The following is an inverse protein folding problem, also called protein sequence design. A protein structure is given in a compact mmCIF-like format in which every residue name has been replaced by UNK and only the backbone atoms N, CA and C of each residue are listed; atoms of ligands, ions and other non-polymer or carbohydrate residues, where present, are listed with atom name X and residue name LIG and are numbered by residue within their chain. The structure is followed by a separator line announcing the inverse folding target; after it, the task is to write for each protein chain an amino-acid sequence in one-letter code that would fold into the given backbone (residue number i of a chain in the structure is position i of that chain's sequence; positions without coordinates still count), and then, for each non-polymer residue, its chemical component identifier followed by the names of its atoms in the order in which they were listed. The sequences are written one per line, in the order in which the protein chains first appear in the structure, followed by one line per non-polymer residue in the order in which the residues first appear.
data_IF_459597949280
#
_entry.id   IF_459597949280
#
_cell.length_a   1.000
_cell.length_b   1.000
_cell.length_c   1.000
_cell.angle_alpha   90.00
_cell.angle_beta   90.00
_cell.angle_gamma   90.00
#
_symmetry.space_group_name_H-M   'P 1'
#
loop_
_entity.id
_entity.type
_entity.pdbx_description
1 polymer ?
#
# COMPACT_ATOMS: atom_id res chain seq x y z
N UNK A 1 -2.51 18.24 12.13
CA UNK A 1 -2.09 18.19 10.64
C UNK A 1 -3.22 18.79 9.96
N UNK A 2 -2.94 19.35 8.91
CA UNK A 2 -4.57 19.62 7.72
C UNK A 2 -4.31 18.82 7.32
N UNK A 3 -5.56 18.51 6.38
CA UNK A 3 -5.79 17.24 5.29
C UNK A 3 -5.03 17.51 3.85
N UNK A 4 -4.39 19.12 3.49
CA UNK A 4 -3.90 19.23 2.70
C UNK A 4 -2.73 18.53 2.95
N UNK A 5 -2.07 19.04 3.66
CA UNK A 5 -0.46 18.35 4.00
C UNK A 5 -0.23 16.52 4.19
N UNK A 6 -0.79 15.90 4.59
CA UNK A 6 -0.97 14.49 4.49
C UNK A 6 -1.27 13.91 2.80
N UNK A 7 -2.39 14.28 2.36
CA UNK A 7 -2.61 13.92 0.50
C UNK A 7 -1.17 14.42 -0.01
N UNK A 8 -0.48 15.67 0.20
CA UNK A 8 0.58 16.22 -0.51
C UNK A 8 1.86 15.07 -0.03
N UNK A 9 2.14 14.79 0.99
CA UNK A 9 2.72 13.75 1.46
C UNK A 9 2.66 12.50 0.76
N UNK A 10 1.35 12.21 0.95
CA UNK A 10 0.89 10.66 0.15
C UNK A 10 1.80 10.62 -1.07
N UNK A 11 0.76 11.60 -1.86
CA UNK A 11 1.19 11.41 -3.05
C UNK A 11 2.77 11.56 -3.53
N UNK A 12 3.71 12.66 -2.89
CA UNK A 12 5.44 12.66 -2.70
C UNK A 12 5.71 11.40 -2.56
N UNK A 13 5.63 10.24 -1.56
CA UNK A 13 5.56 9.03 -1.14
C UNK A 13 5.59 7.89 -2.75
N UNK A 14 4.13 8.30 -2.89
CA UNK A 14 4.17 7.33 -4.15
C UNK A 14 4.90 7.39 -5.49
N UNK A 15 5.34 9.03 -5.59
CA UNK A 15 6.25 9.52 -6.69
C UNK A 15 8.01 8.78 -6.41
N UNK A 16 7.82 9.46 -5.71
CA UNK A 16 9.26 8.65 -4.85
C UNK A 16 9.58 7.02 -5.16
N UNK A 17 8.39 6.32 -4.60
CA UNK A 17 8.61 4.94 -4.79
C UNK A 17 8.47 4.69 -6.47
N UNK A 18 7.76 5.33 -6.92
CA UNK A 18 7.12 4.13 -8.91
C UNK A 18 8.93 5.43 -9.59
N UNK A 19 9.77 6.01 -9.01
CA UNK A 19 10.78 6.82 -9.64
C UNK A 19 11.76 5.62 -8.82
N UNK A 20 11.69 4.64 -8.22
CA UNK A 20 12.69 4.20 -7.41
C UNK A 20 12.13 2.38 -7.90
N UNK A 21 11.39 1.74 -7.76
CA UNK A 21 11.19 0.62 -8.00
C UNK A 21 9.95 0.24 -9.39
N UNK A 22 9.69 1.28 -10.20
CA UNK A 22 9.06 1.30 -11.16
C UNK A 22 7.49 1.31 -10.68
N UNK A 23 6.40 0.92 -11.99
CA UNK A 23 5.03 0.40 -11.50
C UNK A 23 4.77 -0.52 -10.24
N UNK A 24 4.15 0.25 -9.66
CA UNK A 24 3.41 0.07 -8.24
C UNK A 24 2.49 -1.63 -8.44
N UNK A 25 2.14 -2.04 -10.00
CA UNK A 25 1.78 -3.06 -10.18
C UNK A 25 2.33 -4.39 -10.31
N UNK A 26 3.62 -4.01 -10.92
CA UNK A 26 5.15 -4.95 -10.82
C UNK A 26 5.26 -5.46 -9.54
N UNK A 27 4.97 -4.55 -8.45
CA UNK A 27 5.58 -5.08 -7.23
C UNK A 27 4.55 -5.88 -6.18
N UNK A 28 3.08 -5.12 -6.63
CA UNK A 28 1.82 -5.92 -6.33
C UNK A 28 1.90 -7.75 -6.71
N UNK A 29 2.03 -7.87 -8.38
CA UNK A 29 2.08 -9.37 -8.78
C UNK A 29 3.18 -9.96 -8.28
N UNK A 30 4.28 -9.70 -7.86
CA UNK A 30 5.44 -10.45 -7.47
C UNK A 30 4.71 -10.63 -5.74
N UNK A 31 4.14 -9.59 -5.17
CA UNK A 31 3.96 -9.89 -3.94
C UNK A 31 2.70 -10.92 -3.69
N UNK A 32 1.68 -11.06 -4.61
CA UNK A 32 1.19 -11.94 -4.79
C UNK A 32 0.96 -13.31 -5.27
N UNK A 33 2.21 -13.41 -6.30
CA UNK A 33 2.64 -14.46 -6.92
C UNK A 33 3.27 -15.54 -5.24
N UNK A 34 4.23 -14.72 -4.50
CA UNK A 34 4.83 -15.05 -3.88
C UNK A 34 4.32 -15.54 -2.82
N UNK A 35 3.25 -14.89 -2.16
CA UNK A 35 2.18 -14.96 -1.05
C UNK A 35 1.59 -16.24 -1.81
N UNK A 36 1.07 -16.11 -2.66
CA UNK A 36 0.15 -17.82 -3.55
C UNK A 36 0.93 -18.86 -3.17
N UNK A 37 2.28 -19.03 -3.50
CA UNK A 37 3.00 -19.75 -3.73
C UNK A 37 3.16 -20.42 -1.58
N UNK A 38 3.35 -19.56 -1.03
CA UNK A 38 4.15 -19.51 0.35
C UNK A 38 2.24 -20.04 1.04
N UNK A 39 1.06 -19.74 0.55
CA UNK A 39 -0.25 -19.92 1.76
C UNK A 39 -0.92 -21.03 0.79
N UNK A 40 -0.45 -21.48 -0.60
CA UNK A 40 -0.82 -22.93 -1.26
C UNK A 40 -2.48 -22.37 -1.73
N UNK A 41 -2.49 -21.34 -1.73
CA UNK A 41 -4.01 -20.49 -2.52
C UNK A 41 -3.50 -19.48 -3.33
N UNK A 42 -4.68 -19.03 -4.23
CA UNK A 42 -4.47 -17.92 -5.13
C UNK A 42 -4.45 -16.83 -4.33
N UNK A 43 -3.45 -15.63 -4.73
CA UNK A 43 -3.90 -14.29 -3.94
C UNK A 43 -3.59 -13.61 -4.83
N UNK A 44 -4.29 -12.45 -4.96
CA UNK A 44 -4.50 -11.19 -5.94
C UNK A 44 -3.93 -9.70 -5.64
N UNK A 45 -2.94 -9.19 -6.72
CA UNK A 45 -2.71 -8.03 -6.42
C UNK A 45 -3.34 -6.90 -5.46
N UNK A 46 -4.82 -6.63 -5.96
CA UNK A 46 -5.76 -6.35 -4.83
C UNK A 46 -5.90 -7.03 -3.18
N UNK A 47 -6.06 -8.29 -3.23
CA UNK A 47 -5.89 -8.88 -1.94
C UNK A 47 -4.38 -8.70 -1.05
N UNK A 48 -3.36 -7.79 -1.96
CA UNK A 48 -1.87 -7.61 -1.30
C UNK A 48 -2.49 -6.33 -0.61
N UNK A 49 -2.92 -5.51 -1.74
CA UNK A 49 -2.81 -3.69 -1.15
C UNK A 49 -4.46 -4.20 0.26
N UNK A 50 -4.93 -4.56 0.08
CA UNK A 50 -6.22 -4.81 1.06
C UNK A 50 -5.74 -5.14 2.54
N UNK A 51 -4.49 -6.17 2.56
CA UNK A 51 -3.62 -6.73 3.32
C UNK A 51 -2.15 -5.73 4.13
N UNK A 52 -2.31 -4.99 3.01
CA UNK A 52 -1.12 -3.76 3.14
C UNK A 52 -1.44 -2.58 4.04
N UNK A 53 -2.60 -2.50 3.66
CA UNK A 53 -4.08 -1.76 4.56
C UNK A 53 -3.95 -1.94 6.14
N UNK A 54 -4.38 -3.28 6.12
CA UNK A 54 -4.77 -4.24 7.41
C UNK A 54 -3.24 -3.81 8.62
N UNK A 55 -2.49 -4.28 7.83
CA UNK A 55 -1.01 -4.16 8.28
C UNK A 55 -0.96 -2.64 9.15
N UNK A 56 -1.27 -1.45 8.23
CA UNK A 56 -0.80 0.03 8.73
C UNK A 56 -2.03 -0.08 9.62
N UNK A 57 -3.30 -0.47 9.68
CA UNK A 57 -4.35 -0.10 10.41
C UNK A 57 -4.03 -0.78 12.03
N UNK A 58 -3.53 -1.87 11.50
CA UNK A 58 -2.62 -2.49 13.03
C UNK A 58 -1.77 -1.60 13.27
N UNK A 59 -0.74 -1.04 13.02
CA UNK A 59 0.11 0.16 13.89
C UNK A 59 -0.74 0.93 14.31
N UNK A 60 -1.33 1.62 13.64
CA UNK A 60 -3.06 2.89 13.90
C UNK A 60 -3.86 2.65 15.38
N UNK A 61 -3.96 1.34 15.42
CA UNK A 61 -4.31 1.07 16.93
C UNK A 61 -3.30 1.10 18.01
N UNK A 62 -2.48 1.14 17.86
CA UNK A 62 -1.32 1.55 19.41
C UNK A 62 -0.59 2.44 19.12
N UNK A 63 -0.46 3.22 17.96
CA UNK A 63 -0.32 4.49 17.83
C UNK A 63 -1.16 5.68 16.93
N UNK A 64 -2.52 6.33 17.09
CA UNK A 64 -3.28 6.75 16.64
C UNK A 64 -2.69 7.72 15.31
N UNK A 65 -1.51 8.47 15.98
CA UNK A 65 -1.41 9.41 15.47
C UNK A 65 -0.04 9.31 14.51
N UNK A 66 0.33 8.05 14.08
CA UNK A 66 1.37 7.08 13.72
C UNK A 66 1.41 7.78 12.42
N UNK A 67 2.25 8.55 12.15
CA UNK A 67 1.93 9.80 10.79
C UNK A 67 2.49 8.69 9.13
N UNK A 68 3.56 7.96 9.51
CA UNK A 68 3.78 6.86 8.41
C UNK A 68 2.69 5.69 8.01
N UNK A 69 2.23 5.64 8.67
CA UNK A 69 1.01 4.69 8.64
C UNK A 69 -0.20 5.20 7.93
N UNK A 70 -0.91 6.34 8.69
CA UNK A 70 -1.85 7.25 7.64
C UNK A 70 -1.31 7.60 6.42
N UNK A 71 -0.13 7.67 6.24
CA UNK A 71 0.80 7.88 4.76
C UNK A 71 0.44 6.84 4.14
N UNK A 72 1.04 5.56 4.64
CA UNK A 72 0.73 4.48 3.97
C UNK A 72 -0.46 3.94 3.44
N UNK A 73 -1.85 3.94 4.69
CA UNK A 73 -2.77 4.01 4.36
C UNK A 73 -3.39 4.42 3.08
N UNK A 74 -3.03 5.90 2.45
CA UNK A 74 -3.49 6.34 1.61
C UNK A 74 -3.04 5.91 0.24
N UNK A 75 -1.50 5.84 0.92
CA UNK A 75 -0.85 5.20 -0.73
C UNK A 75 -1.31 3.94 -1.44
N UNK A 76 -1.61 3.08 -0.27
CA UNK A 76 -2.05 1.66 -0.44
C UNK A 76 -3.46 1.67 -1.31
N UNK A 77 -4.34 2.69 -0.96
CA UNK A 77 -5.50 3.15 -1.19
C UNK A 77 -5.77 3.79 -2.55
N UNK A 78 -4.82 4.34 -2.74
CA UNK A 78 -4.49 4.71 -4.15
C UNK A 78 -4.31 3.63 -5.45
N UNK A 79 -3.28 2.90 -5.17
CA UNK A 79 -2.41 1.71 -5.61
C UNK A 79 -3.65 0.82 -5.77
N UNK A 80 -5.16 0.72 -5.24
CA UNK A 80 -6.16 -0.08 -5.61
C UNK A 80 -6.55 -0.01 -6.53
N UNK A 81 -6.57 1.26 -7.29
CA UNK A 81 -7.00 1.05 -8.83
C UNK A 81 -5.86 0.20 -10.03
N UNK A 82 -4.46 0.22 -9.54
CA UNK A 82 -3.76 -0.17 -10.07
C UNK A 82 -3.59 -1.80 -10.00
N UNK A 83 -4.21 -2.56 -9.05
CA UNK A 83 -3.79 -3.25 -8.58
C UNK A 83 -5.23 -4.88 -9.35
N UNK A 84 -6.54 -3.44 -9.84
CA UNK A 84 -7.60 -4.31 -10.66
C UNK A 84 -7.30 -4.43 -11.89
N UNK A 85 -6.33 -3.62 -12.47
CA UNK A 85 -6.26 -3.52 -14.13
C UNK A 85 -4.99 -4.33 -14.17
#
# INVERSE_FOLDING_TARGET
MTRSIILTEAEQVLEIRAEEYGPARVSLDKIAARWSQNLGCEVTPAQVVLCMIDLKMVRLTHDVDHRDSLVDVIGYAVLMSEAQQ
#
